data_IF_205765296075
#
_entry.id   IF_205765296075
#
_cell.length_a   1.000
_cell.length_b   1.000
_cell.length_c   1.000
_cell.angle_alpha   90.00
_cell.angle_beta   90.00
_cell.angle_gamma   90.00
#
_symmetry.space_group_name_H-M   'P 1'
#
loop_
_entity.id
_entity.type
_entity.pdbx_description
1 polymer ?
#
# COMPACT_ATOMS: atom_id res chain seq x y z
N UNK A 1 -50.92 -10.83 -8.90
CA UNK A 1 -49.71 -11.73 -8.48
C UNK A 1 -49.16 -11.35 -9.78
N UNK A 2 -49.66 -10.48 -10.82
CA UNK A 2 -48.72 -10.23 -12.06
C UNK A 2 -48.20 -8.46 -11.86
N UNK A 3 -48.64 -7.87 -10.58
CA UNK A 3 -47.84 -6.61 -10.30
C UNK A 3 -46.72 -6.61 -9.20
N UNK A 4 -47.00 -8.10 -8.25
CA UNK A 4 -45.15 -8.26 -7.93
C UNK A 4 -44.31 -9.01 -9.00
N UNK A 5 -44.32 -9.37 -10.08
CA UNK A 5 -43.48 -9.94 -10.87
C UNK A 5 -43.16 -8.15 -11.46
N UNK A 6 -43.91 -7.51 -11.64
CA UNK A 6 -43.81 -6.76 -12.38
C UNK A 6 -42.37 -5.44 -11.40
N UNK A 7 -42.37 -5.50 -10.16
CA UNK A 7 -41.70 -4.57 -9.10
C UNK A 7 -40.47 -5.74 -9.03
N UNK A 8 -40.33 -6.64 -8.85
CA UNK A 8 -39.44 -7.30 -8.58
C UNK A 8 -37.97 -7.67 -10.19
N UNK A 9 -38.92 -6.82 -11.68
CA UNK A 9 -38.50 -6.96 -12.69
C UNK A 9 -37.40 -5.80 -12.87
N UNK A 10 -38.13 -4.38 -12.10
CA UNK A 10 -37.26 -3.20 -11.66
C UNK A 10 -35.78 -3.32 -11.33
N UNK A 11 -35.45 -4.48 -9.92
CA UNK A 11 -34.72 -4.73 -9.06
C UNK A 11 -33.04 -4.61 -9.82
N UNK A 12 -33.33 -5.59 -10.50
CA UNK A 12 -32.81 -6.36 -11.59
C UNK A 12 -31.43 -5.19 -12.23
N UNK A 13 -31.63 -4.27 -12.78
CA UNK A 13 -31.46 -2.72 -13.25
C UNK A 13 -30.37 -2.09 -12.69
N UNK A 14 -30.04 -2.12 -11.58
CA UNK A 14 -29.24 -1.64 -11.00
C UNK A 14 -27.56 -1.58 -11.52
N UNK A 15 -27.23 -0.78 -12.22
CA UNK A 15 -25.50 -0.82 -12.81
C UNK A 15 -24.90 -0.87 -11.27
N UNK A 16 -24.28 -2.19 -10.83
CA UNK A 16 -23.62 -2.01 -10.01
C UNK A 16 -22.48 -0.64 -10.54
N UNK A 17 -21.78 -0.56 -9.84
CA UNK A 17 -20.68 0.33 -9.58
C UNK A 17 -20.07 -0.41 -9.91
N UNK A 18 -19.21 -0.90 -10.73
CA UNK A 18 -17.91 -1.37 -10.74
C UNK A 18 -17.03 -0.99 -10.01
N UNK A 19 -16.72 -0.78 -8.64
CA UNK A 19 -15.51 -0.62 -7.74
C UNK A 19 -14.42 -0.63 -8.70
N UNK A 20 -13.73 -0.19 -9.29
CA UNK A 20 -12.76 -0.01 -9.65
C UNK A 20 -11.80 -0.78 -9.26
N UNK A 21 -11.83 -1.97 -8.94
CA UNK A 21 -10.76 -3.21 -7.87
C UNK A 21 -9.33 -2.08 -8.49
N UNK A 22 -9.13 -1.24 -7.00
CA UNK A 22 -7.86 -0.16 -7.03
C UNK A 22 -7.00 -0.56 -8.32
N UNK A 23 -6.68 0.39 -9.02
CA UNK A 23 -5.86 -0.39 -10.19
C UNK A 23 -4.91 0.08 -9.33
N UNK A 24 -4.41 -0.67 -8.37
CA UNK A 24 -2.72 -0.58 -7.64
C UNK A 24 -1.75 -0.29 -8.83
N UNK A 25 -1.72 1.11 -8.69
CA UNK A 25 -1.45 1.90 -10.03
C UNK A 25 0.37 1.85 -9.75
N UNK A 26 0.63 0.37 -10.13
CA UNK A 26 1.96 -0.62 -10.05
C UNK A 26 3.07 0.27 -9.76
N UNK A 27 3.10 1.21 -10.52
CA UNK A 27 3.74 2.67 -10.44
C UNK A 27 3.93 3.76 -9.38
N UNK A 28 2.86 4.18 -9.00
CA UNK A 28 2.70 4.70 -7.52
C UNK A 28 3.01 3.81 -6.39
N UNK A 29 3.02 2.03 -6.49
CA UNK A 29 3.25 1.62 -5.51
C UNK A 29 4.82 1.59 -5.36
N UNK A 30 5.56 0.87 -6.64
CA UNK A 30 6.98 0.99 -6.55
C UNK A 30 7.74 2.40 -6.20
N UNK A 31 6.92 3.44 -6.40
CA UNK A 31 7.13 4.88 -5.85
C UNK A 31 6.79 5.28 -4.37
N UNK A 32 5.75 4.35 -3.53
CA UNK A 32 5.55 4.63 -2.69
C UNK A 32 6.60 4.12 -1.75
N UNK A 33 6.76 2.26 -2.36
CA UNK A 33 8.21 1.57 -1.48
C UNK A 33 9.67 1.97 -1.22
N UNK A 34 9.34 3.28 -3.04
CA UNK A 34 11.24 4.05 -2.89
C UNK A 34 11.20 5.10 -1.70
N UNK A 35 10.00 5.80 -1.88
CA UNK A 35 9.67 6.58 -0.58
C UNK A 35 9.85 6.11 0.44
N UNK A 36 9.36 4.94 1.16
CA UNK A 36 9.48 4.02 2.25
C UNK A 36 10.69 4.12 2.97
N UNK A 37 11.20 2.99 1.92
CA UNK A 37 12.79 2.74 2.01
C UNK A 37 14.11 4.39 2.36
N UNK A 38 13.55 5.14 1.38
CA UNK A 38 14.49 6.26 1.37
C UNK A 38 14.42 6.81 3.03
N UNK A 39 12.98 7.50 3.32
CA UNK A 39 12.74 7.80 4.50
C UNK A 39 13.29 7.09 5.47
N UNK A 40 13.02 5.58 5.96
CA UNK A 40 13.32 4.41 7.05
C UNK A 40 15.37 4.69 7.39
N UNK A 41 15.59 4.51 6.11
CA UNK A 41 17.18 4.44 5.59
C UNK A 41 17.99 5.59 6.22
N UNK A 42 17.15 6.77 5.33
CA UNK A 42 17.49 8.41 6.30
C UNK A 42 17.64 8.54 8.18
N UNK A 43 16.54 8.09 8.09
CA UNK A 43 16.05 8.43 9.87
C UNK A 43 16.92 7.20 10.66
N UNK A 44 17.07 5.58 10.02
CA UNK A 44 17.86 4.69 10.78
C UNK A 44 19.30 5.08 10.70
N UNK A 45 19.95 5.63 9.68
CA UNK A 45 21.37 6.12 9.71
C UNK A 45 21.37 7.23 10.99
N UNK A 46 20.70 8.13 10.49
CA UNK A 46 20.85 9.60 11.63
C UNK A 46 20.42 9.26 13.48
N UNK A 47 20.27 7.98 13.07
CA UNK A 47 19.97 7.30 14.54
C UNK A 47 21.31 6.77 14.56
N UNK A 48 21.91 5.52 13.89
CA UNK A 48 23.15 5.09 13.85
C UNK A 48 24.93 6.15 14.21
N UNK A 49 24.34 7.07 13.65
CA UNK A 49 25.74 8.31 13.81
C UNK A 49 25.54 8.87 14.71
N UNK A 50 24.43 8.82 15.99
CA UNK A 50 24.03 9.71 17.17
C UNK A 50 24.66 8.52 18.25
N UNK A 51 24.56 7.02 17.95
CA UNK A 51 24.97 5.76 18.66
C UNK A 51 26.55 5.60 18.83
N UNK A 52 27.11 6.23 16.97
CA UNK A 52 28.45 5.69 16.88
C UNK A 52 28.68 4.13 16.73
N UNK A 53 27.69 3.58 15.97
CA UNK A 53 27.58 2.06 15.86
C UNK A 53 27.73 2.28 13.97
N UNK A 54 28.65 1.78 13.55
CA UNK A 54 29.22 1.46 12.25
C UNK A 54 28.27 -0.01 11.78
N UNK A 55 27.92 -0.84 12.59
CA UNK A 55 27.51 -2.05 11.68
C UNK A 55 25.22 -1.65 11.63
N UNK A 56 25.30 -0.68 12.31
CA UNK A 56 23.78 -0.09 12.81
C UNK A 56 23.70 0.73 11.00
N UNK A 57 24.19 1.16 10.02
CA UNK A 57 24.04 1.45 8.90
C UNK A 57 24.14 1.03 7.64
N UNK A 58 24.66 -0.54 8.12
CA UNK A 58 24.39 -1.97 6.68
C UNK A 58 23.12 -2.48 7.39
N UNK A 59 22.85 -2.62 8.75
CA UNK A 59 21.71 -3.30 9.08
C UNK A 59 20.33 -2.10 8.74
N UNK A 60 20.54 -1.11 8.71
CA UNK A 60 19.38 0.33 8.24
C UNK A 60 18.79 -0.73 7.01
N UNK A 61 19.95 -0.61 6.06
CA UNK A 61 19.68 -0.99 4.18
C UNK A 61 18.80 -2.77 4.16
N UNK A 62 19.53 -2.96 4.92
CA UNK A 62 18.69 -4.75 4.89
C UNK A 62 17.89 -4.55 5.77
N UNK A 63 17.24 -3.89 6.64
CA UNK A 63 15.71 -4.10 6.80
C UNK A 63 15.18 -3.22 6.48
N UNK A 64 15.01 -2.03 5.83
CA UNK A 64 14.43 -1.13 4.84
C UNK A 64 13.73 -2.00 3.73
N UNK A 65 14.20 -3.07 3.03
CA UNK A 65 13.31 -3.44 2.07
C UNK A 65 11.70 -4.16 2.98
N UNK A 66 12.12 -5.18 4.40
CA UNK A 66 11.38 -5.63 4.80
C UNK A 66 10.38 -5.39 5.37
N UNK A 67 10.65 -3.57 5.98
CA UNK A 67 9.93 -3.00 6.28
C UNK A 67 8.81 -2.10 5.97
N UNK A 68 9.48 -1.70 4.55
CA UNK A 68 8.76 -0.94 3.53
C UNK A 68 7.75 -2.25 2.54
N UNK A 69 8.28 -3.48 2.42
CA UNK A 69 6.98 -4.39 1.74
C UNK A 69 5.57 -4.42 2.35
N UNK A 70 6.08 -4.36 3.81
CA UNK A 70 4.49 -4.46 5.06
C UNK A 70 3.83 -3.15 4.47
N UNK A 71 4.25 -1.86 4.71
CA UNK A 71 3.67 -0.62 4.28
C UNK A 71 2.18 -0.64 3.06
N UNK A 72 2.61 -1.44 2.03
CA UNK A 72 1.85 -1.78 0.83
C UNK A 72 1.16 -2.58 0.49
N UNK A 73 0.14 -2.66 1.97
CA UNK A 73 -0.78 -3.75 2.09
C UNK A 73 -1.86 -2.75 2.34
#
# INVERSE_FOLDING_TARGET
MHKLISILLVLIWVPMPAIASSQINVQEDENAQARCIQQFVTQCINKCEKSGDSDCTQLCAENAKNECRQAGE
#
